data_IF_293132625056
#
_entry.id   IF_293132625056
#
_cell.length_a   1.000
_cell.length_b   1.000
_cell.length_c   1.000
_cell.angle_alpha   90.00
_cell.angle_beta   90.00
_cell.angle_gamma   90.00
#
_symmetry.space_group_name_H-M   'P 1'
#
loop_
_entity.id
_entity.type
_entity.pdbx_description
1 polymer ?
#
# COMPACT_ATOMS: atom_id res chain seq x y z
N UNK A 1 12.73 14.00 -27.32
CA UNK A 1 11.81 13.05 -26.72
C UNK A 1 12.10 12.72 -25.08
N UNK A 2 11.20 13.45 -24.22
CA UNK A 2 10.95 12.72 -22.92
C UNK A 2 10.88 11.16 -22.48
N UNK A 3 11.70 10.51 -21.97
CA UNK A 3 11.52 9.02 -21.14
C UNK A 3 11.05 9.08 -20.23
N UNK A 4 10.01 8.43 -19.52
CA UNK A 4 9.78 8.10 -18.22
C UNK A 4 10.73 6.96 -17.47
N UNK A 5 11.27 7.09 -16.37
CA UNK A 5 12.13 6.01 -15.76
C UNK A 5 11.18 6.05 -14.23
N UNK A 6 11.28 5.11 -13.99
CA UNK A 6 10.43 4.05 -12.69
C UNK A 6 11.76 4.20 -11.52
N UNK A 7 11.76 4.37 -10.70
CA UNK A 7 12.97 4.60 -9.79
C UNK A 7 12.00 4.18 -8.32
N UNK A 8 12.88 4.00 -7.39
CA UNK A 8 12.59 4.05 -5.43
C UNK A 8 13.66 4.37 -5.02
N UNK A 9 13.03 5.31 -4.18
CA UNK A 9 13.96 6.22 -3.05
C UNK A 9 14.34 5.26 -2.25
N UNK A 10 15.75 4.62 -2.00
CA UNK A 10 15.62 3.76 -0.98
C UNK A 10 17.19 4.48 -0.52
N UNK A 11 17.66 5.31 0.77
CA UNK A 11 18.83 5.30 1.73
C UNK A 11 19.83 6.30 1.53
N UNK A 12 18.82 7.04 0.28
CA UNK A 12 19.38 8.81 -0.09
C UNK A 12 19.39 8.45 -1.85
N UNK A 13 19.31 7.68 -2.37
CA UNK A 13 19.10 7.27 -3.61
C UNK A 13 18.20 7.32 -4.58
N UNK A 14 18.10 7.57 -5.60
CA UNK A 14 16.88 6.98 -6.72
C UNK A 14 17.51 5.86 -7.38
N UNK A 15 16.49 4.55 -7.35
CA UNK A 15 17.25 3.00 -7.83
C UNK A 15 16.51 2.88 -8.91
N UNK A 16 16.91 2.70 -10.23
CA UNK A 16 16.00 2.43 -10.99
C UNK A 16 15.30 1.19 -11.45
N UNK A 17 14.17 0.94 -11.73
CA UNK A 17 13.70 -0.75 -11.83
C UNK A 17 13.94 -1.39 -12.63
N UNK A 18 14.82 -0.67 -13.72
CA UNK A 18 15.18 -0.96 -15.11
C UNK A 18 16.04 -0.62 -15.08
N UNK A 19 17.18 -1.34 -15.61
CA UNK A 19 18.27 -0.60 -15.80
C UNK A 19 18.52 0.51 -17.44
N UNK A 20 19.27 1.41 -17.24
CA UNK A 20 19.52 2.37 -17.81
C UNK A 20 20.42 3.21 -18.33
N UNK A 21 21.18 3.39 -18.88
CA UNK A 21 22.61 3.75 -19.38
C UNK A 21 22.04 5.16 -19.44
N UNK A 22 22.53 6.03 -18.26
CA UNK A 22 22.17 7.45 -18.07
C UNK A 22 23.57 8.30 -18.41
N UNK A 23 24.28 8.83 -18.52
CA UNK A 23 25.60 9.20 -19.40
C UNK A 23 25.49 10.35 -17.83
N UNK A 24 26.90 10.33 -16.87
CA UNK A 24 27.56 11.44 -15.87
C UNK A 24 26.58 12.55 -16.65
N UNK A 25 26.28 13.58 -15.36
CA UNK A 25 25.75 14.69 -15.42
C UNK A 25 24.74 15.28 -16.11
N UNK A 26 23.53 14.24 -16.85
CA UNK A 26 22.75 14.50 -17.18
C UNK A 26 21.14 15.23 -16.04
N UNK A 27 21.16 16.20 -16.90
CA UNK A 27 19.67 16.84 -15.92
C UNK A 27 18.54 16.10 -16.33
N UNK A 28 17.64 16.21 -14.96
CA UNK A 28 17.02 15.27 -14.93
C UNK A 28 15.75 15.48 -13.72
N UNK A 29 14.44 15.42 -14.50
CA UNK A 29 13.36 16.02 -13.79
C UNK A 29 12.64 14.87 -12.67
N UNK A 30 12.45 14.93 -11.54
CA UNK A 30 12.25 14.22 -10.76
C UNK A 30 10.22 14.63 -10.60
N UNK A 31 9.49 13.22 -10.92
CA UNK A 31 8.33 13.57 -10.19
C UNK A 31 7.78 13.02 -8.77
N UNK A 32 7.41 12.76 -7.49
CA UNK A 32 7.28 12.42 -6.91
C UNK A 32 5.79 11.51 -6.92
N UNK A 33 5.36 10.53 -7.03
CA UNK A 33 4.01 10.47 -7.25
C UNK A 33 3.58 9.65 -5.57
N UNK A 34 2.93 10.06 -5.24
CA UNK A 34 2.67 9.83 -3.30
C UNK A 34 1.98 8.97 -3.61
N UNK A 35 1.81 7.72 -2.25
CA UNK A 35 1.40 6.25 -2.46
C UNK A 35 0.01 6.89 -2.17
N UNK A 36 -0.88 6.73 -3.70
CA UNK A 36 -2.65 6.51 -3.25
C UNK A 36 -2.85 5.40 -2.18
N UNK A 37 -3.30 5.95 -1.36
CA UNK A 37 -4.08 4.72 -1.02
C UNK A 37 -5.45 4.55 -1.72
N UNK A 38 -5.66 3.65 -2.43
CA UNK A 38 -6.57 3.59 -3.24
C UNK A 38 -7.22 2.59 -2.54
N UNK A 39 -8.56 2.98 -1.71
CA UNK A 39 -9.60 2.05 -1.38
C UNK A 39 -10.14 1.42 -2.20
N UNK A 40 -10.22 0.21 -1.66
CA UNK A 40 -10.89 -0.88 -2.72
C UNK A 40 -12.08 -0.49 -3.60
N UNK A 41 -12.38 0.00 -4.65
CA UNK A 41 -13.80 0.55 -5.79
C UNK A 41 -14.61 -0.81 -5.42
N UNK A 42 -15.36 -0.82 -4.16
CA UNK A 42 -16.75 -1.20 -4.51
C UNK A 42 -17.65 -0.41 -5.15
N UNK A 43 -17.20 -0.14 -6.54
CA UNK A 43 -18.24 1.06 -7.42
C UNK A 43 -19.92 0.70 -7.36
N UNK A 44 -19.92 -0.87 -7.72
CA UNK A 44 -21.38 -1.42 -7.56
C UNK A 44 -22.17 -1.17 -6.14
N UNK A 45 -22.96 -0.19 -5.88
CA UNK A 45 -23.71 -0.43 -4.74
C UNK A 45 -24.05 -1.35 -4.36
N UNK A 46 -24.74 -2.36 -4.86
CA UNK A 46 -25.50 -3.90 -4.53
C UNK A 46 -24.04 -4.85 -4.17
N UNK A 47 -23.51 -5.25 -5.28
CA UNK A 47 -22.06 -5.65 -4.68
C UNK A 47 -21.63 -5.21 -3.24
N UNK A 48 -21.35 -3.93 -3.02
CA UNK A 48 -20.79 -3.28 -2.01
C UNK A 48 -21.79 -3.73 -0.49
N UNK A 49 -23.13 -3.48 -0.59
CA UNK A 49 -23.92 -3.83 0.77
C UNK A 49 -23.96 -5.68 0.78
N UNK A 50 -23.89 -6.61 -0.67
CA UNK A 50 -23.09 -8.14 0.07
C UNK A 50 -22.12 -8.42 0.61
N UNK A 51 -20.91 -7.36 0.26
CA UNK A 51 -19.83 -7.70 1.02
C UNK A 51 -19.84 -7.77 2.12
N UNK A 52 -20.41 -6.18 2.70
CA UNK A 52 -20.47 -5.64 3.78
C UNK A 52 -21.11 -6.63 5.04
N UNK A 53 -22.61 -7.32 4.13
CA UNK A 53 -22.92 -8.38 4.72
C UNK A 53 -22.21 -9.46 5.44
N UNK A 54 -21.99 -10.42 4.35
CA UNK A 54 -21.00 -11.29 4.63
C UNK A 54 -19.54 -10.72 5.48
N UNK A 55 -19.17 -9.44 5.73
CA UNK A 55 -17.96 -9.10 6.63
C UNK A 55 -18.72 -9.02 7.93
N UNK A 56 -19.84 -8.92 8.05
CA UNK A 56 -20.70 -8.62 9.49
C UNK A 56 -20.94 -10.18 10.26
N UNK A 57 -20.97 -10.70 9.08
CA UNK A 57 -21.67 -12.39 9.60
C UNK A 57 -20.44 -13.08 9.63
N UNK A 58 -19.41 -12.95 9.24
CA UNK A 58 -18.05 -13.39 9.51
C UNK A 58 -17.12 -13.26 10.53
N UNK A 59 -17.15 -11.64 10.90
CA UNK A 59 -17.18 -11.14 12.37
C UNK A 59 -18.10 -11.67 13.48
N UNK A 60 -19.04 -11.95 13.35
CA UNK A 60 -20.19 -12.27 14.47
C UNK A 60 -19.72 -13.35 14.53
N UNK A 61 -19.34 -14.60 13.67
CA UNK A 61 -19.38 -15.83 14.18
C UNK A 61 -17.40 -16.03 14.40
N UNK A 62 -16.42 -14.98 14.60
CA UNK A 62 -15.19 -15.18 14.99
C UNK A 62 -15.05 -14.01 16.46
N UNK A 63 -16.28 -13.74 17.32
CA UNK A 63 -15.88 -12.84 18.33
C UNK A 63 -14.36 -12.63 18.88
N UNK A 64 -14.43 -11.93 19.41
CA UNK A 64 -12.58 -11.39 19.93
C UNK A 64 -12.98 -12.42 21.12
N UNK A 65 -12.39 -13.71 22.09
CA UNK A 65 -12.36 -14.19 23.25
C UNK A 65 -12.48 -12.72 24.37
N UNK A 66 -12.78 -13.12 25.26
CA UNK A 66 -12.86 -12.42 26.58
C UNK A 66 -11.36 -11.80 26.95
N UNK A 67 -10.76 -13.30 26.66
CA UNK A 67 -9.31 -13.16 27.60
C UNK A 67 -8.24 -12.37 26.21
N UNK A 68 -8.59 -11.70 25.70
CA UNK A 68 -7.70 -11.57 24.33
C UNK A 68 -7.00 -10.85 24.49
N UNK A 69 -5.10 -10.84 24.73
CA UNK A 69 -4.64 -10.08 24.80
C UNK A 69 -4.83 -8.93 23.88
N UNK A 70 -4.66 -7.60 24.85
CA UNK A 70 -4.90 -6.02 23.97
C UNK A 70 -3.70 -5.88 23.68
N UNK A 71 -3.28 -5.61 22.45
CA UNK A 71 -1.89 -5.17 22.12
C UNK A 71 -2.24 -3.54 21.08
N UNK A 72 -0.84 -3.08 21.77
CA UNK A 72 -0.83 -1.71 21.04
C UNK A 72 -0.59 -1.84 19.92
N UNK A 73 -0.04 -0.46 18.87
CA UNK A 73 0.05 -0.30 17.60
C UNK A 73 1.79 -0.97 17.55
N UNK A 74 2.20 -0.38 18.32
CA UNK A 74 3.87 -1.35 18.58
C UNK A 74 4.13 -2.43 18.65
N UNK A 75 3.48 -2.51 19.84
CA UNK A 75 3.27 -4.99 20.01
C UNK A 75 2.48 -5.77 18.39
N UNK A 76 2.22 -4.92 17.50
CA UNK A 76 1.73 -5.58 16.31
C UNK A 76 2.65 -5.50 15.48
N UNK A 77 3.52 -4.74 15.35
CA UNK A 77 4.51 -4.44 14.28
C UNK A 77 6.11 -5.26 14.55
N UNK A 78 5.96 -5.53 16.00
CA UNK A 78 7.50 -5.80 16.49
C UNK A 78 7.01 -7.85 16.42
N UNK A 79 6.08 -8.10 15.83
CA UNK A 79 5.35 -9.68 15.84
C UNK A 79 5.44 -10.47 14.29
N UNK A 80 6.67 -9.22 13.32
CA UNK A 80 6.84 -9.57 12.10
C UNK A 80 8.41 -9.50 12.08
#
# INVERSE_FOLDING_TARGET
MAQALKAVYRNGAFILQTPYELPEETEVELFICSPQVISPSISDVEAKQQFLKSLIERMQQNPIPSDAPRFTREMLHERH
#
